data_IF_258505250374
#
_entry.id   IF_258505250374
#
_cell.length_a   1.000
_cell.length_b   1.000
_cell.length_c   1.000
_cell.angle_alpha   90.00
_cell.angle_beta   90.00
_cell.angle_gamma   90.00
#
_symmetry.space_group_name_H-M   'P 1'
#
loop_
_entity.id
_entity.type
_entity.pdbx_description
1 polymer ?
#
# COMPACT_ATOMS: atom_id res chain seq x y z
N UNK A 1 2.75 -9.63 -16.53
CA UNK A 1 3.66 -8.77 -16.19
C UNK A 1 3.65 -9.82 -14.50
N UNK A 2 5.14 -9.64 -14.06
CA UNK A 2 5.33 -10.62 -13.03
C UNK A 2 4.73 -9.55 -11.98
N UNK A 3 4.79 -9.88 -10.61
CA UNK A 3 4.02 -9.26 -9.85
C UNK A 3 5.50 -9.47 -8.97
N UNK A 4 5.54 -7.89 -8.39
CA UNK A 4 6.65 -8.01 -7.38
C UNK A 4 7.30 -8.74 -6.88
N UNK A 5 7.16 -10.26 -6.90
CA UNK A 5 7.77 -10.85 -5.92
C UNK A 5 8.22 -10.66 -4.97
N UNK A 6 8.89 -10.59 -5.05
CA UNK A 6 10.26 -10.50 -4.18
C UNK A 6 9.84 -9.15 -3.07
N UNK A 7 8.61 -8.40 -3.16
CA UNK A 7 7.96 -7.23 -2.82
C UNK A 7 7.16 -8.22 -1.75
N UNK A 8 6.83 -9.74 -1.89
CA UNK A 8 6.04 -10.04 -0.86
C UNK A 8 6.69 -9.83 0.87
N UNK A 9 8.38 -9.69 0.85
CA UNK A 9 8.92 -9.78 2.27
C UNK A 9 8.58 -8.41 2.45
N UNK A 10 8.04 -7.26 1.51
CA UNK A 10 8.17 -5.93 2.02
C UNK A 10 6.75 -5.57 1.75
N UNK A 11 6.05 -6.33 1.66
CA UNK A 11 4.79 -6.29 1.38
C UNK A 11 4.13 -5.65 2.31
N UNK A 12 3.11 -4.54 2.72
CA UNK A 12 2.52 -3.80 3.85
C UNK A 12 1.02 -4.47 3.83
N UNK A 13 0.32 -4.59 4.32
CA UNK A 13 -1.01 -4.07 4.77
C UNK A 13 -2.07 -2.93 4.87
N UNK A 14 -2.73 -2.11 4.53
CA UNK A 14 -3.34 -0.91 4.60
C UNK A 14 -3.29 -0.29 6.06
N UNK A 15 -3.52 -1.34 6.78
CA UNK A 15 -3.38 -0.83 8.33
C UNK A 15 -1.74 -0.70 8.40
N UNK A 16 -1.08 -1.56 7.84
CA UNK A 16 0.74 -1.06 8.56
C UNK A 16 0.71 0.26 7.61
N UNK A 17 0.23 0.61 6.48
CA UNK A 17 0.69 1.71 5.57
C UNK A 17 0.40 3.02 7.20
N UNK A 18 -1.39 3.01 7.01
CA UNK A 18 -1.55 4.39 7.96
C UNK A 18 -0.71 4.55 9.11
N UNK A 19 -0.80 3.57 9.99
CA UNK A 19 0.21 3.14 11.19
C UNK A 19 1.68 3.84 10.67
N UNK A 20 2.53 3.83 9.28
CA UNK A 20 3.63 3.93 9.51
C UNK A 20 3.49 5.64 9.07
N UNK A 21 2.58 5.83 8.34
CA UNK A 21 2.19 7.83 7.89
C UNK A 21 1.53 8.11 8.37
N UNK A 22 1.14 7.64 9.96
CA UNK A 22 0.31 8.31 11.05
C UNK A 22 -1.35 9.00 10.30
N UNK A 23 -1.91 8.74 9.67
CA UNK A 23 -3.06 8.43 8.90
C UNK A 23 -3.93 7.51 8.86
N UNK A 24 -5.48 8.00 8.89
CA UNK A 24 -6.42 7.20 9.45
C UNK A 24 -6.85 6.13 7.70
N UNK A 25 -6.84 4.73 8.02
CA UNK A 25 -7.12 3.84 6.90
C UNK A 25 -7.95 4.35 6.06
N UNK A 26 -8.93 5.13 5.98
CA UNK A 26 -9.83 5.61 5.25
C UNK A 26 -9.02 6.69 3.89
N UNK A 27 -7.75 7.29 4.94
CA UNK A 27 -7.35 8.18 4.34
C UNK A 27 -6.34 7.50 2.90
N UNK A 28 -5.67 6.45 3.19
CA UNK A 28 -4.90 5.17 2.70
C UNK A 28 -6.14 4.96 1.64
N UNK A 29 -6.96 4.28 1.84
CA UNK A 29 -8.13 4.24 0.57
C UNK A 29 -8.75 5.17 -0.18
N UNK A 30 -8.82 6.40 0.50
CA UNK A 30 -8.83 7.58 -0.61
C UNK A 30 -7.64 8.05 -1.41
N UNK A 31 -6.69 8.02 -1.11
CA UNK A 31 -5.17 8.02 -2.02
C UNK A 31 -5.37 7.20 -2.87
N UNK A 32 -5.54 5.71 -2.49
CA UNK A 32 -5.68 4.67 -3.56
C UNK A 32 -6.83 5.06 -4.80
N UNK A 33 -7.92 5.36 -4.17
CA UNK A 33 -9.08 5.86 -5.30
C UNK A 33 -8.87 6.80 -6.38
N UNK A 34 -7.90 7.76 -5.27
CA UNK A 34 -7.34 8.67 -6.31
C UNK A 34 -6.18 8.66 -7.45
N UNK A 35 -5.66 7.58 -7.22
CA UNK A 35 -4.77 6.70 -8.43
C UNK A 35 -3.74 7.37 -7.79
N UNK A 36 -3.58 8.01 -6.47
CA UNK A 36 -2.23 8.27 -5.93
C UNK A 36 -1.26 6.87 -5.89
N UNK A 37 -1.74 6.05 -5.15
CA UNK A 37 -0.79 4.89 -4.80
C UNK A 37 -1.63 3.87 -5.74
N UNK A 38 -0.62 2.68 -5.51
CA UNK A 38 -1.24 1.50 -6.06
C UNK A 38 -1.27 0.16 -4.92
N UNK A 39 -1.98 -0.70 -5.38
CA UNK A 39 -1.69 -2.24 -4.54
C UNK A 39 -2.30 -3.12 -5.07
N UNK A 40 -1.60 -4.40 -4.96
CA UNK A 40 -2.31 -5.62 -5.51
C UNK A 40 -2.78 -6.47 -4.40
N UNK A 41 -3.32 -7.81 -5.10
CA UNK A 41 -3.82 -8.68 -4.39
C UNK A 41 -2.89 -9.88 -4.41
N UNK A 42 -2.52 -10.35 -3.03
CA UNK A 42 -1.65 -11.97 -2.75
C UNK A 42 -2.94 -12.68 -2.73
N UNK A 43 -2.04 -14.47 -2.44
CA UNK A 43 -2.87 -15.43 -3.00
C UNK A 43 -3.96 -15.55 -2.03
N UNK A 44 -3.91 -14.79 -1.11
CA UNK A 44 -5.16 -15.18 -0.02
C UNK A 44 -5.72 -13.87 -0.34
N UNK A 45 -6.01 -13.09 -1.64
CA UNK A 45 -6.97 -12.30 -1.76
C UNK A 45 -6.65 -11.33 -0.75
N UNK A 46 -6.04 -10.46 -0.10
CA UNK A 46 -5.29 -9.68 0.73
C UNK A 46 -4.93 -8.51 0.36
N UNK A 47 -5.32 -7.63 0.22
CA UNK A 47 -4.60 -6.12 -0.40
C UNK A 47 -3.52 -5.70 0.09
N UNK A 48 -2.48 -5.47 -0.80
CA UNK A 48 -0.93 -5.21 -0.38
C UNK A 48 -0.16 -4.47 -0.93
N UNK A 49 0.80 -3.86 -0.11
CA UNK A 49 1.19 -2.05 -1.03
C UNK A 49 2.89 -2.53 -0.47
N UNK A 50 2.89 -2.34 -2.13
CA UNK A 50 4.39 -2.07 -1.86
C UNK A 50 4.97 -1.05 -0.25
N UNK A 51 6.22 -1.12 -0.11
CA UNK A 51 6.69 -0.34 0.88
C UNK A 51 7.19 1.26 0.30
N UNK A 52 7.19 1.18 -0.72
CA UNK A 52 7.52 2.46 -1.45
C UNK A 52 6.37 3.77 -1.24
N UNK A 53 5.15 3.45 -1.01
CA UNK A 53 3.51 3.56 -1.09
C UNK A 53 3.64 4.83 -0.17
N UNK A 54 4.38 4.18 1.20
CA UNK A 54 4.54 5.03 2.53
C UNK A 54 5.65 6.21 2.05
N UNK A 55 6.86 6.17 1.13
CA UNK A 55 7.45 7.50 0.66
C UNK A 55 6.42 8.06 -0.30
N UNK A 56 5.79 7.88 -0.74
CA UNK A 56 4.73 8.22 -2.00
C UNK A 56 4.10 9.22 -1.07
N UNK A 57 3.11 8.83 -0.11
CA UNK A 57 1.96 9.67 0.78
C UNK A 57 2.88 10.38 1.62
N UNK A 58 4.11 10.17 1.70
CA UNK A 58 4.93 11.49 2.68
C UNK A 58 5.19 12.67 1.66
N UNK A 59 4.99 12.37 0.45
CA UNK A 59 5.36 13.64 -0.21
C UNK A 59 3.95 14.29 -0.99
N UNK A 60 2.35 13.34 -0.61
CA UNK A 60 1.51 13.99 -0.69
C UNK A 60 1.18 15.10 0.29
#
# INVERSE_FOLDING_TARGET
MPQPVAADKTALSVGEIARRCDIPVSTVHFYEAEGLIRSWRNNGNHRRYSRHVVRRIAVI
#
